data_IF_792166207529
#
_entry.id   IF_792166207529
#
_cell.length_a   1.000
_cell.length_b   1.000
_cell.length_c   1.000
_cell.angle_alpha   90.00
_cell.angle_beta   90.00
_cell.angle_gamma   90.00
#
_symmetry.space_group_name_H-M   'P 1'
#
loop_
_entity.id
_entity.type
_entity.pdbx_description
1 polymer ?
#
# COMPACT_ATOMS: atom_id res chain seq x y z
N UNK A 1 7.36 -29.23 8.68
CA UNK A 1 8.82 -29.61 8.78
C UNK A 1 8.84 -29.47 7.41
N UNK A 2 8.64 -29.73 6.54
CA UNK A 2 8.81 -29.89 5.02
C UNK A 2 9.80 -28.29 4.66
N UNK A 3 8.02 -26.97 4.86
CA UNK A 3 8.81 -26.15 4.65
C UNK A 3 10.14 -25.41 5.50
N UNK A 4 10.10 -25.90 6.71
CA UNK A 4 11.10 -25.21 7.47
C UNK A 4 12.90 -25.82 6.87
N UNK A 5 12.83 -27.18 7.03
CA UNK A 5 13.78 -27.95 6.03
C UNK A 5 13.96 -27.21 4.40
N UNK A 6 13.56 -26.48 3.99
CA UNK A 6 13.49 -25.63 2.43
C UNK A 6 13.91 -24.68 2.99
N UNK A 7 13.73 -23.87 3.91
CA UNK A 7 13.73 -22.35 4.57
C UNK A 7 15.90 -22.82 4.74
N UNK A 8 15.92 -23.14 5.75
CA UNK A 8 17.48 -23.71 6.25
C UNK A 8 18.68 -24.14 5.01
N UNK A 9 17.68 -24.29 3.98
CA UNK A 9 18.61 -25.23 2.75
C UNK A 9 18.37 -23.75 1.70
N UNK A 10 17.65 -22.96 1.85
CA UNK A 10 17.60 -21.82 0.91
C UNK A 10 18.41 -20.44 1.65
N UNK A 11 18.45 -20.47 3.14
CA UNK A 11 18.71 -19.26 3.94
C UNK A 11 20.16 -19.64 4.65
N UNK A 12 21.37 -19.55 4.09
CA UNK A 12 22.50 -20.09 4.29
C UNK A 12 23.57 -18.85 4.94
N UNK A 13 24.28 -18.77 5.59
CA UNK A 13 25.25 -17.72 5.81
C UNK A 13 25.74 -17.23 4.95
N UNK A 14 26.17 -18.03 3.67
CA UNK A 14 26.64 -18.03 2.74
C UNK A 14 26.06 -17.21 1.62
N UNK A 15 25.03 -17.48 1.94
CA UNK A 15 23.82 -16.53 0.16
C UNK A 15 23.57 -14.98 0.50
N UNK A 16 23.29 -14.25 -0.52
CA UNK A 16 23.01 -13.23 -0.13
C UNK A 16 21.26 -13.55 0.39
N UNK A 17 20.63 -12.75 0.78
CA UNK A 17 19.12 -12.05 1.19
C UNK A 17 17.73 -12.92 -0.50
N UNK A 18 19.33 -12.28 -1.38
CA UNK A 18 17.99 -12.31 -2.79
C UNK A 18 18.49 -13.50 -3.28
N UNK A 19 19.58 -14.46 -3.37
CA UNK A 19 19.80 -15.67 -3.43
C UNK A 19 19.33 -16.41 -2.76
N UNK A 20 18.96 -16.21 -1.47
CA UNK A 20 18.30 -17.24 -0.48
C UNK A 20 16.25 -17.16 -1.08
N UNK A 21 16.17 -16.03 -1.49
CA UNK A 21 14.71 -15.33 -1.69
C UNK A 21 14.47 -16.02 -3.37
N UNK A 22 15.21 -16.01 -4.14
CA UNK A 22 15.41 -15.93 -5.46
C UNK A 22 15.16 -17.46 -5.28
N UNK A 23 16.01 -18.56 -4.91
CA UNK A 23 16.01 -20.07 -4.72
C UNK A 23 14.65 -20.50 -4.05
N UNK A 24 14.08 -19.85 -3.19
CA UNK A 24 12.89 -20.11 -2.15
C UNK A 24 11.92 -20.30 -3.23
N UNK A 25 11.92 -19.12 -4.13
CA UNK A 25 10.22 -18.84 -4.90
C UNK A 25 11.00 -19.80 -5.78
N UNK A 26 11.63 -19.74 -6.21
CA UNK A 26 12.01 -20.94 -8.17
C UNK A 26 11.75 -21.96 -7.08
N UNK A 27 12.22 -22.74 -6.07
CA UNK A 27 11.47 -24.10 -5.54
C UNK A 27 10.02 -24.24 -5.38
N UNK A 28 9.50 -23.25 -5.06
CA UNK A 28 8.41 -23.41 -4.40
C UNK A 28 6.96 -23.07 -5.73
N UNK A 29 7.67 -22.88 -6.33
CA UNK A 29 6.48 -22.28 -7.76
C UNK A 29 7.46 -22.94 -8.83
N UNK A 30 8.40 -23.87 -8.71
CA UNK A 30 8.84 -24.71 -9.96
C UNK A 30 7.90 -25.10 -10.86
N UNK A 31 6.39 -25.81 -10.06
CA UNK A 31 5.97 -26.76 -11.14
C UNK A 31 4.59 -25.37 -11.96
N UNK A 32 4.95 -24.24 -11.55
CA UNK A 32 3.69 -23.22 -12.80
C UNK A 32 5.19 -22.67 -13.23
N UNK A 33 6.10 -22.86 -13.58
CA UNK A 33 7.04 -22.35 -15.02
C UNK A 33 7.58 -20.72 -14.51
N UNK A 34 7.18 -20.53 -13.10
CA UNK A 34 8.01 -19.41 -12.70
C UNK A 34 9.59 -18.69 -12.67
N UNK A 35 10.01 -18.00 -13.15
CA UNK A 35 10.74 -17.29 -13.80
C UNK A 35 11.40 -16.24 -12.74
N UNK A 36 12.33 -16.19 -11.97
CA UNK A 36 13.02 -14.86 -11.34
C UNK A 36 13.91 -14.40 -11.91
N UNK A 37 13.95 -13.10 -11.80
CA UNK A 37 14.92 -12.12 -12.80
C UNK A 37 15.49 -11.52 -11.70
N UNK A 38 17.08 -11.48 -11.27
CA UNK A 38 17.48 -10.49 -10.59
C UNK A 38 17.49 -9.08 -11.40
N UNK A 39 17.20 -7.83 -11.13
CA UNK A 39 17.49 -6.59 -11.59
C UNK A 39 19.17 -5.84 -11.54
N UNK A 40 19.51 -6.55 -10.33
CA UNK A 40 20.84 -6.02 -10.44
C UNK A 40 21.93 -6.70 -11.10
N UNK A 41 21.16 -8.29 -11.97
CA UNK A 41 22.39 -9.03 -12.32
C UNK A 41 23.73 -7.98 -13.43
N UNK A 42 24.74 -8.31 -13.42
CA UNK A 42 25.46 -7.31 -14.22
C UNK A 42 25.03 -7.36 -15.52
N UNK A 43 25.00 -9.04 -16.41
CA UNK A 43 24.42 -9.18 -17.65
C UNK A 43 23.60 -7.89 -18.11
N UNK A 44 23.09 -7.77 -17.04
CA UNK A 44 21.29 -6.77 -17.30
C UNK A 44 21.21 -5.36 -17.66
N UNK A 45 22.48 -4.99 -16.41
CA UNK A 45 23.10 -3.60 -16.35
C UNK A 45 23.84 -2.42 -17.33
N UNK A 46 23.89 -2.98 -18.39
CA UNK A 46 24.49 -1.68 -19.88
C UNK A 46 22.65 -1.85 -20.68
N UNK A 47 21.90 -2.56 -20.44
CA UNK A 47 20.38 -2.34 -20.78
C UNK A 47 19.67 -1.55 -20.35
N UNK A 48 19.90 -1.47 -19.07
CA UNK A 48 18.98 -0.27 -18.30
C UNK A 48 20.44 1.76 -18.60
N UNK A 49 21.23 1.43 -18.83
CA UNK A 49 22.17 2.41 -19.70
C UNK A 49 21.26 3.45 -20.12
N UNK A 50 20.73 3.50 -21.20
CA UNK A 50 19.83 4.51 -22.36
C UNK A 50 18.44 4.49 -21.33
N UNK A 51 17.84 3.97 -20.41
CA UNK A 51 16.87 4.73 -19.65
C UNK A 51 16.72 5.39 -18.74
N UNK A 52 18.42 4.93 -18.08
CA UNK A 52 18.93 6.36 -17.30
C UNK A 52 19.50 7.19 -17.50
N UNK A 53 20.37 7.55 -18.40
CA UNK A 53 20.44 8.60 -19.64
C UNK A 53 19.06 9.43 -19.96
N UNK A 54 18.26 9.27 -20.27
CA UNK A 54 17.24 9.61 -20.76
C UNK A 54 16.52 10.15 -19.44
N UNK A 55 16.46 9.74 -17.93
CA UNK A 55 15.58 9.53 -16.96
C UNK A 55 16.19 10.97 -16.14
N UNK A 56 17.82 11.44 -16.91
CA UNK A 56 18.50 12.05 -15.96
C UNK A 56 18.03 13.28 -17.43
N UNK A 57 18.60 13.48 -18.53
CA UNK A 57 18.71 14.06 -19.56
C UNK A 57 17.04 14.97 -19.58
N UNK A 58 16.24 14.40 -19.42
CA UNK A 58 14.88 14.50 -19.94
C UNK A 58 13.64 14.92 -18.41
N UNK A 59 14.70 14.84 -17.69
CA UNK A 59 14.30 15.06 -15.90
C UNK A 59 13.03 15.87 -15.72
N UNK A 60 13.37 17.19 -16.58
CA UNK A 60 12.17 18.47 -16.41
C UNK A 60 10.98 18.28 -17.19
N UNK A 61 11.13 17.34 -18.32
CA UNK A 61 10.14 17.20 -18.95
C UNK A 61 9.40 16.16 -18.68
N UNK A 62 9.85 15.01 -17.98
CA UNK A 62 9.43 14.10 -16.97
C UNK A 62 8.85 14.69 -16.00
N UNK A 63 9.44 15.28 -15.13
CA UNK A 63 8.62 15.76 -13.64
C UNK A 63 7.23 16.97 -14.22
N UNK A 64 7.13 17.54 -15.15
CA UNK A 64 6.20 18.25 -15.68
C UNK A 64 5.17 17.15 -16.17
N UNK A 65 5.59 16.19 -17.31
CA UNK A 65 4.23 15.09 -17.60
C UNK A 65 3.56 14.62 -16.49
N UNK A 66 4.39 14.25 -15.71
CA UNK A 66 4.04 13.60 -14.13
C UNK A 66 2.98 14.19 -13.27
N UNK A 67 3.39 15.69 -13.36
CA UNK A 67 2.58 16.87 -12.59
C UNK A 67 1.75 17.33 -13.06
N UNK A 68 1.46 17.02 -14.53
CA UNK A 68 0.03 17.12 -15.31
C UNK A 68 -0.83 16.04 -15.02
N UNK A 69 -0.09 15.13 -14.87
CA UNK A 69 -0.95 13.65 -14.62
C UNK A 69 -1.86 13.49 -13.37
N UNK A 70 -0.53 14.22 -12.56
CA UNK A 70 -1.07 14.28 -11.06
C UNK A 70 -2.38 14.83 -10.58
N UNK A 71 -2.49 15.95 -11.59
CA UNK A 71 -3.23 16.96 -11.56
C UNK A 71 -4.77 16.35 -12.19
N UNK A 72 -4.45 15.85 -13.32
CA UNK A 72 -5.82 15.47 -13.44
C UNK A 72 -6.23 14.19 -12.79
N UNK A 73 -5.76 13.14 -11.85
CA UNK A 73 -6.15 12.59 -10.76
C UNK A 73 -6.72 12.71 -9.52
N UNK A 74 -6.39 14.23 -9.52
CA UNK A 74 -6.97 14.64 -8.42
C UNK A 74 -8.60 15.38 -9.08
N UNK A 75 -8.44 16.07 -9.98
CA UNK A 75 -9.62 16.63 -10.44
C UNK A 75 -10.83 15.23 -10.86
N UNK A 76 -9.94 14.10 -10.92
CA UNK A 76 -10.94 12.78 -11.22
C UNK A 76 -11.31 12.27 -10.03
N UNK A 77 -10.83 13.38 -8.50
CA UNK A 77 -11.19 12.62 -7.47
C UNK A 77 -10.41 11.34 -6.73
N UNK A 78 -8.73 11.18 -7.38
CA UNK A 78 -8.16 10.09 -7.06
C UNK A 78 -6.83 10.99 -6.64
N UNK A 79 -6.16 10.56 -5.36
CA UNK A 79 -5.33 10.97 -4.71
C UNK A 79 -3.71 10.30 -4.81
N UNK A 80 -2.80 10.93 -5.88
CA UNK A 80 -1.47 10.62 -6.36
C UNK A 80 -0.81 9.68 -5.11
N UNK A 81 -0.13 8.67 -5.45
CA UNK A 81 0.22 7.83 -4.56
C UNK A 81 2.33 8.39 -4.37
N UNK A 82 2.88 8.77 -5.81
CA UNK A 82 4.09 8.98 -5.61
C UNK A 82 3.78 10.48 -5.93
N UNK A 83 4.90 11.80 -4.76
CA UNK A 83 5.03 12.78 -4.75
C UNK A 83 6.24 12.55 -6.52
N UNK A 84 6.34 13.69 -7.06
CA UNK A 84 6.75 14.35 -8.16
C UNK A 84 7.40 15.31 -7.55
N UNK A 85 8.87 15.30 -7.21
CA UNK A 85 9.65 16.65 -7.02
C UNK A 85 9.99 17.59 -8.76
N UNK A 86 9.91 18.94 -8.99
CA UNK A 86 10.16 19.70 -10.12
C UNK A 86 11.81 19.38 -10.65
N UNK A 87 11.78 18.80 -12.08
CA UNK A 87 13.36 18.64 -11.97
C UNK A 87 13.78 17.62 -11.69
N UNK A 88 13.48 17.27 -11.03
CA UNK A 88 14.16 15.85 -10.31
C UNK A 88 14.55 14.50 -11.09
N UNK A 89 15.43 13.67 -11.09
CA UNK A 89 15.57 12.38 -11.81
C UNK A 89 14.60 11.51 -11.48
N UNK A 90 13.96 10.44 -11.96
CA UNK A 90 13.78 9.22 -11.28
C UNK A 90 14.66 8.05 -11.10
N UNK A 91 16.18 8.42 -11.03
CA UNK A 91 17.33 7.52 -10.68
C UNK A 91 17.43 7.76 -9.15
N UNK A 92 18.35 6.95 -8.89
CA UNK A 92 18.63 7.17 -7.90
C UNK A 92 20.06 6.68 -7.98
N UNK A 93 21.03 7.18 -7.72
CA UNK A 93 22.93 6.98 -7.33
C UNK A 93 23.64 6.83 -6.40
N UNK A 94 24.35 6.04 -6.61
CA UNK A 94 25.53 5.79 -5.69
C UNK A 94 27.04 5.71 -6.08
N UNK A 95 26.89 6.81 -5.72
CA UNK A 95 28.67 7.55 -5.32
C UNK A 95 29.74 6.42 -5.85
N UNK A 96 29.74 5.64 -4.23
CA UNK A 96 31.40 5.25 -4.09
C UNK A 96 31.75 3.88 -4.81
N UNK A 97 30.11 2.68 -5.05
CA UNK A 97 30.10 1.74 -5.11
C UNK A 97 29.05 1.35 -5.74
N UNK A 98 28.74 0.01 -6.37
CA UNK A 98 27.78 -0.16 -7.09
C UNK A 98 26.50 -1.09 -6.15
N UNK A 99 27.15 -0.91 -4.95
CA UNK A 99 25.99 -1.66 -3.88
C UNK A 99 26.10 -0.65 -2.76
N UNK A 100 27.14 0.16 -2.96
CA UNK A 100 26.33 1.33 -1.68
C UNK A 100 25.40 2.30 -1.84
N UNK A 101 25.80 2.95 -0.53
CA UNK A 101 24.27 4.06 -0.62
C UNK A 101 23.66 4.44 -1.67
N UNK A 102 22.64 4.90 -1.56
CA UNK A 102 21.66 5.13 -3.25
C UNK A 102 21.55 6.76 -2.20
N UNK A 103 21.79 7.29 -3.10
CA UNK A 103 21.29 9.14 -3.23
C UNK A 103 20.34 9.41 -4.37
N UNK A 104 19.45 10.62 -3.37
CA UNK A 104 18.35 10.66 -4.82
C UNK A 104 19.13 11.91 -5.32
N UNK A 105 19.02 11.96 -6.64
CA UNK A 105 19.70 13.64 -6.99
C UNK A 105 18.82 14.60 -7.34
N UNK A 106 19.23 16.03 -6.44
CA UNK A 106 18.40 16.85 -5.82
C UNK A 106 18.98 18.13 -7.47
N UNK A 107 18.12 18.51 -8.24
CA UNK A 107 18.38 19.48 -9.25
C UNK A 107 18.91 21.02 -8.39
N UNK A 108 20.15 20.88 -8.76
CA UNK A 108 20.44 22.20 -8.26
C UNK A 108 20.42 23.43 -9.31
N UNK A 109 20.52 23.26 -10.38
CA UNK A 109 20.19 23.74 -12.29
C UNK A 109 20.43 23.03 -13.41
N UNK A 110 20.68 23.56 -14.50
CA UNK A 110 20.24 22.89 -15.68
C UNK A 110 21.42 22.03 -15.87
N UNK A 111 22.90 21.75 -15.15
CA UNK A 111 23.68 20.99 -15.42
C UNK A 111 24.10 19.62 -14.56
N UNK A 112 23.54 20.82 -12.98
CA UNK A 112 24.29 19.84 -11.84
C UNK A 112 23.18 19.73 -11.05
N UNK A 113 23.17 18.50 -9.87
CA UNK A 113 22.33 18.34 -8.85
C UNK A 113 23.44 17.61 -7.34
N UNK A 114 22.41 17.80 -6.59
CA UNK A 114 23.13 17.27 -4.82
C UNK A 114 22.53 16.16 -4.86
N UNK A 115 23.49 15.37 -3.93
CA UNK A 115 23.20 14.33 -3.86
C UNK A 115 22.26 13.96 -2.01
N UNK A 116 21.29 13.57 -1.73
CA UNK A 116 20.18 13.95 -0.79
C UNK A 116 20.51 12.60 -0.34
N UNK A 117 20.92 11.76 0.70
CA UNK A 117 20.37 10.60 1.20
C UNK A 117 18.85 9.96 2.15
N UNK A 118 18.93 9.14 2.50
CA UNK A 118 17.06 8.97 3.06
C UNK A 118 16.84 9.73 4.54
N UNK A 119 18.65 9.69 4.74
CA UNK A 119 18.00 10.47 6.69
C UNK A 119 18.14 11.66 6.25
N UNK A 120 17.81 12.35 5.00
CA UNK A 120 17.53 13.71 4.98
C UNK A 120 15.82 14.35 4.53
N UNK A 121 15.56 12.59 4.48
CA UNK A 121 14.37 12.74 3.32
C UNK A 121 12.70 13.26 4.90
N UNK A 122 13.13 14.08 5.82
CA UNK A 122 12.15 14.61 6.04
C UNK A 122 11.04 15.13 5.18
N UNK A 123 9.61 15.34 5.27
CA UNK A 123 9.24 16.04 4.66
C UNK A 123 8.86 17.28 5.35
N UNK A 124 10.21 17.99 5.19
CA UNK A 124 10.00 20.02 4.84
C UNK A 124 9.42 20.79 4.05
N UNK A 125 8.63 21.56 4.73
CA UNK A 125 7.58 22.45 4.34
C UNK A 125 8.22 22.83 2.70
N UNK A 126 6.89 23.43 1.95
CA UNK A 126 7.73 24.02 0.44
C UNK A 126 8.33 24.96 0.23
N UNK A 127 9.22 25.68 1.03
CA UNK A 127 9.28 26.66 1.51
C UNK A 127 10.63 26.83 1.83
N UNK A 128 11.54 25.83 2.12
CA UNK A 128 13.07 26.16 2.63
C UNK A 128 14.01 25.05 1.58
N UNK A 129 14.83 26.10 1.27
CA UNK A 129 16.10 25.38 0.67
C UNK A 129 16.65 24.46 1.53
N UNK A 130 17.21 23.34 0.69
CA UNK A 130 17.76 22.49 1.16
C UNK A 130 19.67 22.78 1.72
N UNK A 131 19.33 23.18 2.71
CA UNK A 131 20.64 23.84 3.90
C UNK A 131 21.31 21.84 4.36
N UNK A 132 22.31 21.89 3.63
CA UNK A 132 23.07 20.51 3.44
C UNK A 132 24.54 21.08 3.38
N UNK A 133 24.98 21.19 4.87
CA UNK A 133 26.51 21.45 5.18
C UNK A 133 26.97 19.96 4.38
N UNK A 134 28.16 20.05 2.93
CA UNK A 134 28.86 18.79 2.91
C UNK A 134 27.75 18.25 1.54
N UNK A 135 27.02 18.67 1.20
CA UNK A 135 26.49 17.73 -0.20
C UNK A 135 26.62 17.83 -1.04
N UNK A 136 27.46 16.78 -1.38
CA UNK A 136 28.26 16.45 -3.11
C UNK A 136 27.34 17.06 -3.82
N UNK A 137 28.04 17.46 -4.84
CA UNK A 137 27.30 17.97 -6.11
C UNK A 137 27.97 17.28 -7.03
N UNK A 138 27.15 16.43 -8.11
CA UNK A 138 27.78 16.15 -9.18
C UNK A 138 26.79 16.81 -10.58
N UNK A 139 27.77 16.85 -12.09
CA UNK A 139 27.55 17.51 -13.04
C UNK A 139 26.59 16.38 -13.69
N UNK A 140 25.96 16.73 -14.80
CA UNK A 140 24.97 15.74 -15.68
C UNK A 140 25.75 14.82 -16.49
N UNK A 141 26.85 15.87 -17.45
CA UNK A 141 27.96 15.12 -17.66
C UNK A 141 28.77 13.78 -17.20
N UNK A 142 28.82 14.26 -15.81
CA UNK A 142 29.68 13.10 -14.64
C UNK A 142 29.10 12.06 -14.84
N UNK A 143 27.52 12.35 -14.50
CA UNK A 143 26.55 10.95 -14.29
C UNK A 143 26.52 10.42 -15.37
N UNK A 144 26.61 11.02 -17.31
CA UNK A 144 26.43 10.00 -18.28
C UNK A 144 27.48 9.53 -17.90
N UNK A 145 28.92 9.94 -17.95
CA UNK A 145 29.81 8.91 -17.56
C UNK A 145 29.93 7.63 -16.88
N UNK A 146 29.25 7.81 -15.87
CA UNK A 146 29.07 7.22 -14.88
C UNK A 146 28.32 5.57 -15.52
N UNK A 147 27.23 6.21 -16.11
CA UNK A 147 26.43 5.21 -16.41
C UNK A 147 26.52 4.42 -17.42
N UNK A 148 27.73 5.08 -18.44
CA UNK A 148 28.38 4.44 -19.46
C UNK A 148 29.62 3.04 -18.89
N UNK A 149 30.18 3.69 -17.60
CA UNK A 149 31.10 3.22 -17.29
C UNK A 149 31.08 2.08 -15.81
N UNK A 150 29.72 2.35 -15.27
CA UNK A 150 29.03 1.54 -14.27
C UNK A 150 27.78 2.01 -14.46
N UNK A 151 26.88 0.84 -14.96
CA UNK A 151 25.50 1.07 -14.75
C UNK A 151 24.96 0.36 -13.79
N UNK A 152 25.46 -0.32 -12.73
CA UNK A 152 24.96 -0.64 -11.43
C UNK A 152 25.04 0.23 -10.29
N UNK A 153 25.83 1.40 -10.77
CA UNK A 153 25.79 2.48 -9.63
C UNK A 153 24.41 3.43 -10.03
N UNK A 154 23.81 3.19 -10.90
CA UNK A 154 22.00 3.78 -10.71
C UNK A 154 20.96 2.74 -10.52
N UNK A 155 19.96 3.21 -9.81
CA UNK A 155 18.60 2.50 -9.37
C UNK A 155 17.46 3.50 -9.55
N UNK A 156 16.47 2.63 -9.85
CA UNK A 156 15.05 3.18 -10.51
C UNK A 156 14.63 3.70 -9.02
N UNK A 157 13.77 4.61 -9.21
CA UNK A 157 12.57 5.07 -8.56
C UNK A 157 11.25 3.87 -8.62
N UNK A 158 10.61 4.49 -7.78
CA UNK A 158 8.91 3.54 -7.77
C UNK A 158 8.25 3.82 -9.15
N UNK A 159 8.37 5.00 -9.65
CA UNK A 159 7.63 5.61 -11.13
C UNK A 159 8.64 4.75 -12.01
N UNK A 160 9.84 4.54 -12.36
CA UNK A 160 11.21 4.54 -13.48
C UNK A 160 11.23 2.74 -13.45
N UNK A 161 10.73 1.70 -12.00
CA UNK A 161 11.07 1.21 -12.10
C UNK A 161 10.56 -0.21 -13.08
N UNK A 162 8.93 -0.11 -13.23
CA UNK A 162 8.09 -0.75 -13.86
C UNK A 162 9.06 -0.58 -16.08
N UNK A 163 9.28 0.72 -16.14
CA UNK A 163 10.07 1.33 -17.20
C UNK A 163 10.94 0.34 -17.75
N UNK A 164 11.88 0.27 -16.70
CA UNK A 164 12.87 -0.25 -16.83
C UNK A 164 12.78 -1.93 -17.02
N UNK A 165 11.60 -2.54 -16.28
CA UNK A 165 11.06 -3.88 -16.25
C UNK A 165 10.74 -4.32 -17.86
N UNK A 166 10.14 -2.95 -18.55
CA UNK A 166 9.34 -3.30 -19.62
C UNK A 166 10.17 -2.97 -20.81
N UNK A 167 10.99 -2.33 -20.56
CA UNK A 167 12.29 -2.11 -21.07
C UNK A 167 13.38 -3.80 -21.82
N UNK A 168 13.54 -4.24 -20.53
CA UNK A 168 14.01 -5.33 -20.72
C UNK A 168 13.30 -6.51 -20.94
N UNK A 169 12.12 -6.19 -21.04
CA UNK A 169 11.22 -7.92 -20.90
C UNK A 169 10.20 -7.28 -21.85
N UNK A 170 9.58 -8.14 -23.39
CA UNK A 170 8.41 -8.05 -23.76
C UNK A 170 7.47 -8.24 -22.97
N UNK A 171 6.93 -7.26 -21.51
CA UNK A 171 6.11 -7.60 -20.83
C UNK A 171 4.40 -7.17 -21.15
N UNK A 172 3.55 -8.24 -21.42
CA UNK A 172 2.21 -8.06 -21.71
C UNK A 172 1.45 -7.53 -21.05
N UNK A 173 1.89 -8.09 -19.88
CA UNK A 173 0.94 -7.99 -18.48
C UNK A 173 1.69 -7.99 -17.32
N UNK A 174 1.35 -6.62 -16.85
CA UNK A 174 1.75 -6.84 -15.38
C UNK A 174 0.72 -6.31 -13.99
N UNK A 175 0.89 -7.36 -13.38
CA UNK A 175 0.28 -8.20 -12.13
C UNK A 175 0.70 -7.38 -11.04
N UNK A 176 -0.10 -6.65 -10.71
CA UNK A 176 -0.33 -5.26 -9.63
C UNK A 176 -0.91 -5.29 -8.13
N UNK A 177 -0.76 -5.45 -6.87
CA UNK A 177 -1.54 -4.77 -6.18
C UNK A 177 -2.29 -3.36 -6.01
N UNK A 178 -3.57 -2.94 -5.37
CA UNK A 178 -3.99 -2.24 -5.01
C UNK A 178 -2.86 -0.49 -5.16
N UNK A 179 -1.70 -0.60 -4.14
CA UNK A 179 -0.82 0.01 -4.50
C UNK A 179 -0.34 0.80 -5.40
N UNK A 180 -0.05 -0.59 -6.08
CA UNK A 180 0.77 -0.91 -7.50
C UNK A 180 -0.13 -0.08 -8.35
N UNK A 181 -1.52 -0.86 -8.89
CA UNK A 181 -2.70 0.10 -9.41
C UNK A 181 -2.90 1.62 -9.25
N UNK A 182 -2.70 1.99 -7.61
CA UNK A 182 -2.80 3.65 -7.98
C UNK A 182 -1.73 4.46 -8.17
N UNK A 183 -0.51 3.81 -8.33
CA UNK A 183 0.92 4.92 -8.82
C UNK A 183 1.32 4.32 -10.81
N UNK A 184 0.60 3.49 -10.78
CA UNK A 184 0.17 2.96 -12.94
C UNK A 184 -0.06 4.26 -13.21
N UNK A 185 -1.56 3.92 -12.35
CA UNK A 185 -2.21 5.15 -13.09
C UNK A 185 -1.58 6.60 -13.67
N UNK A 186 -0.72 6.68 -12.51
CA UNK A 186 0.32 8.37 -13.10
C UNK A 186 1.73 8.04 -14.32
N UNK A 187 1.24 6.64 -14.27
CA UNK A 187 2.55 6.22 -15.09
C UNK A 187 2.68 6.47 -17.02
N UNK A 188 1.30 6.22 -17.51
CA UNK A 188 0.83 6.75 -18.73
C UNK A 188 1.60 7.15 -19.56
N UNK A 189 1.68 8.97 -18.99
CA UNK A 189 2.10 9.94 -19.57
C UNK A 189 3.73 9.84 -19.60
N UNK A 190 4.61 9.10 -18.83
CA UNK A 190 5.87 8.78 -18.90
C UNK A 190 6.13 7.59 -19.78
N UNK A 191 5.41 6.45 -19.80
CA UNK A 191 5.50 5.74 -21.04
C UNK A 191 5.89 5.93 -22.30
N UNK A 192 4.57 7.01 -22.54
CA UNK A 192 4.32 7.55 -24.08
C UNK A 192 5.41 8.33 -24.00
N UNK A 193 6.47 9.42 -23.12
CA UNK A 193 7.41 10.45 -23.00
C UNK A 193 8.94 9.35 -23.22
N UNK A 194 8.41 8.39 -22.92
CA UNK A 194 9.69 7.78 -22.90
C UNK A 194 9.69 6.56 -24.21
N UNK A 195 8.87 6.52 -24.85
CA UNK A 195 8.48 5.51 -26.03
C UNK A 195 8.72 4.24 -25.40
N UNK A 196 8.51 3.46 -24.69
CA UNK A 196 8.33 2.36 -23.58
C UNK A 196 7.00 1.60 -24.04
N UNK A 197 6.84 0.46 -24.78
CA UNK A 197 5.14 0.37 -24.68
C UNK A 197 4.53 -0.26 -23.12
N UNK A 198 3.60 0.62 -22.54
CA UNK A 198 3.04 -0.11 -21.47
C UNK A 198 2.45 -0.95 -21.31
N UNK A 199 2.56 -1.84 -20.80
CA UNK A 199 1.46 -3.55 -20.24
C UNK A 199 -0.10 -3.13 -19.87
N UNK A 200 -0.87 -4.46 -20.28
CA UNK A 200 -1.93 -4.35 -19.42
C UNK A 200 -1.27 -4.25 -18.05
N UNK A 201 -2.56 -3.46 -17.19
CA UNK A 201 -2.29 -3.99 -15.83
C UNK A 201 -3.30 -4.72 -15.14
N UNK A 202 -2.94 -5.72 -14.76
CA UNK A 202 -3.67 -7.10 -14.18
C UNK A 202 -3.98 -6.66 -12.73
N UNK A 203 -4.95 -6.58 -12.04
CA UNK A 203 -4.77 -6.76 -11.05
C UNK A 203 -4.51 -7.94 -10.08
N UNK A 204 -3.78 -8.13 -8.96
CA UNK A 204 -3.42 -9.18 -8.52
C UNK A 204 -4.14 -10.12 -7.58
N UNK A 205 -4.30 -10.88 -7.44
CA UNK A 205 -5.53 -12.08 -6.87
C UNK A 205 -4.78 -11.64 -5.42
N UNK A 206 -6.14 -11.80 -4.97
CA UNK A 206 -6.15 -11.23 -3.27
C UNK A 206 -6.66 -12.29 -1.98
N UNK A 207 -6.66 -12.83 -0.97
CA UNK A 207 -7.00 -14.19 -0.51
C UNK A 207 -7.37 -13.97 1.16
N UNK A 208 -7.76 -14.13 1.68
CA UNK A 208 -8.62 -13.97 3.22
C UNK A 208 -8.86 -15.46 3.38
N UNK A 209 -7.86 -16.57 3.94
CA UNK A 209 -7.55 -17.77 4.40
C UNK A 209 -8.57 -17.90 5.51
N UNK A 210 -9.52 -18.40 5.48
CA UNK A 210 -10.77 -18.87 6.82
C UNK A 210 -10.63 -20.23 7.04
N UNK A 211 -9.41 -20.56 8.07
CA UNK A 211 -9.97 -22.32 8.71
C UNK A 211 -10.78 -22.37 9.16
N UNK A 212 -10.58 -23.21 10.05
CA UNK A 212 -12.19 -23.71 10.80
C UNK A 212 -12.26 -22.92 12.05
N UNK A 213 -11.04 -22.83 12.66
CA UNK A 213 -11.23 -21.81 14.01
C UNK A 213 -11.60 -20.57 13.35
N UNK A 214 -11.25 -19.73 12.28
CA UNK A 214 -11.83 -18.25 12.19
C UNK A 214 -13.19 -18.59 12.28
N UNK A 215 -13.76 -19.72 11.05
CA UNK A 215 -14.88 -20.36 10.81
C UNK A 215 -15.95 -20.63 11.76
N UNK A 216 -15.91 -21.24 12.82
CA UNK A 216 -16.01 -21.48 14.01
C UNK A 216 -16.05 -20.22 14.93
N UNK A 217 -15.43 -19.04 14.93
CA UNK A 217 -15.90 -17.93 15.93
C UNK A 217 -16.19 -16.79 15.27
N UNK A 218 -16.29 -16.41 13.58
CA UNK A 218 -17.85 -15.96 12.94
C UNK A 218 -18.43 -16.70 13.42
N UNK A 219 -18.94 -17.87 13.35
CA UNK A 219 -20.58 -18.80 13.36
C UNK A 219 -20.75 -18.21 15.31
N UNK A 220 -19.74 -18.32 15.72
CA UNK A 220 -19.94 -17.92 17.15
C UNK A 220 -20.72 -16.47 17.90
N UNK A 221 -20.30 -15.25 16.57
CA UNK A 221 -20.60 -14.34 16.59
C UNK A 221 -21.69 -13.84 16.22
N UNK A 222 -22.10 -14.38 15.15
CA UNK A 222 -23.14 -14.25 14.39
C UNK A 222 -22.77 -13.25 13.38
N UNK A 223 -21.32 -13.32 12.78
CA UNK A 223 -20.58 -11.94 11.78
C UNK A 223 -20.07 -12.76 10.61
N UNK A 224 -19.88 -11.97 9.37
CA UNK A 224 -19.30 -12.32 8.54
C UNK A 224 -17.91 -12.06 8.40
N UNK A 225 -16.98 -12.65 7.60
CA UNK A 225 -15.80 -12.62 7.28
C UNK A 225 -15.39 -10.55 6.87
N UNK A 226 -16.52 -10.37 6.46
CA UNK A 226 -16.25 -8.77 5.97
C UNK A 226 -16.27 -8.05 7.03
N UNK A 227 -17.18 -7.80 8.13
CA UNK A 227 -17.18 -7.53 8.93
C UNK A 227 -15.79 -7.36 10.08
N UNK A 228 -15.07 -8.02 9.90
CA UNK A 228 -13.59 -8.37 11.05
C UNK A 228 -13.00 -6.93 10.29
N UNK A 229 -13.20 -6.22 9.23
CA UNK A 229 -12.68 -5.50 8.73
C UNK A 229 -12.71 -4.21 9.12
N UNK A 230 -14.09 -4.35 10.39
CA UNK A 230 -14.57 -2.73 10.77
C UNK A 230 -13.34 -2.47 12.13
N UNK A 231 -13.33 -1.20 12.86
CA UNK A 231 -12.82 -1.10 13.90
C UNK A 231 -13.01 -2.43 14.85
N UNK A 232 -12.08 -2.68 15.94
CA UNK A 232 -12.73 -3.35 17.13
C UNK A 232 -13.65 -3.19 17.83
N UNK A 233 -13.93 -1.62 18.06
CA UNK A 233 -14.83 -0.96 18.74
C UNK A 233 -16.38 -1.59 18.14
N UNK A 234 -16.31 -0.72 16.52
CA UNK A 234 -17.50 -1.01 15.74
C UNK A 234 -17.71 -2.70 15.45
N UNK A 235 -16.42 -3.24 15.79
CA UNK A 235 -16.87 -4.80 15.67
C UNK A 235 -17.89 -5.59 17.12
N UNK A 236 -17.27 -4.87 18.18
CA UNK A 236 -18.37 -5.06 19.44
C UNK A 236 -19.35 -5.00 19.38
N UNK A 237 -19.59 -3.11 18.95
CA UNK A 237 -20.36 -2.93 19.30
C UNK A 237 -21.89 -3.82 18.20
N UNK A 238 -21.66 -4.47 17.14
CA UNK A 238 -22.30 -5.20 16.16
C UNK A 238 -22.05 -6.40 17.01
N UNK A 239 -21.47 -7.25 17.28
CA UNK A 239 -21.38 -8.09 18.28
C UNK A 239 -22.53 -8.22 19.39
N UNK A 240 -22.45 -7.03 20.25
CA UNK A 240 -23.40 -6.80 21.16
C UNK A 240 -24.44 -6.26 20.83
N UNK A 241 -25.15 -6.11 19.94
CA UNK A 241 -26.27 -6.05 19.62
C UNK A 241 -27.29 -6.99 19.42
N UNK A 242 -27.64 -7.55 20.39
CA UNK A 242 -28.89 -8.68 20.85
C UNK A 242 -28.42 -9.91 21.91
N UNK A 243 -27.65 -9.29 23.02
CA UNK A 243 -27.36 -9.86 24.15
C UNK A 243 -28.20 -9.42 25.69
N UNK A 244 -29.01 -8.70 25.70
CA UNK A 244 -30.38 -8.42 26.75
C UNK A 244 -30.84 -7.56 26.48
N UNK A 245 -32.17 -8.30 26.76
CA UNK A 245 -33.68 -7.06 26.53
C UNK A 245 -33.75 -6.14 27.18
N UNK A 246 -32.97 -6.14 28.25
CA UNK A 246 -32.53 -4.92 29.47
C UNK A 246 -31.80 -3.59 28.85
N UNK A 247 -31.11 -3.87 27.60
CA UNK A 247 -30.45 -3.10 27.42
C UNK A 247 -30.34 -2.76 25.98
N UNK A 248 -30.85 -1.81 25.14
CA UNK A 248 -31.18 -1.74 23.70
C UNK A 248 -30.07 -1.77 22.70
N UNK A 249 -30.11 -2.56 21.25
CA UNK A 249 -29.14 -2.42 20.48
C UNK A 249 -28.53 -1.16 20.69
N UNK A 250 -27.23 -0.78 20.38
CA UNK A 250 -26.42 0.42 20.14
C UNK A 250 -26.35 0.71 19.44
N UNK A 251 -27.44 0.25 17.84
CA UNK A 251 -28.09 1.37 16.82
C UNK A 251 -29.18 1.46 17.43
N UNK A 252 -30.10 1.00 17.56
CA UNK A 252 -31.21 1.46 18.28
C UNK A 252 -31.36 2.72 19.02
N UNK A 253 -29.95 2.67 20.42
CA UNK A 253 -29.93 4.02 20.95
C UNK A 253 -29.44 5.19 20.23
N UNK A 254 -28.47 4.44 18.99
CA UNK A 254 -27.96 5.70 18.23
C UNK A 254 -28.83 6.40 17.32
N UNK A 255 -29.88 5.34 16.78
CA UNK A 255 -31.11 6.21 15.99
C UNK A 255 -31.68 6.65 16.53
N UNK A 256 -32.40 6.46 17.80
CA UNK A 256 -32.83 6.62 19.11
C UNK A 256 -32.61 8.31 19.53
N UNK A 257 -31.20 8.66 19.44
CA UNK A 257 -30.93 9.96 20.19
C UNK A 257 -31.01 11.05 18.88
N UNK A 258 -30.30 10.27 17.44
CA UNK A 258 -30.56 10.90 16.33
C UNK A 258 -31.40 11.71 16.37
N UNK A 259 -32.86 10.65 16.12
CA UNK A 259 -34.28 10.97 15.41
C UNK A 259 -34.50 12.18 16.36
N UNK A 260 -34.22 12.09 17.85
CA UNK A 260 -34.56 13.19 18.75
C UNK A 260 -34.06 14.42 18.73
N UNK A 261 -32.66 14.30 18.54
CA UNK A 261 -31.75 15.18 18.35
C UNK A 261 -31.84 16.06 17.17
N UNK A 262 -31.71 15.72 16.11
CA UNK A 262 -31.23 16.45 14.95
C UNK A 262 -32.15 17.09 14.49
N UNK A 263 -33.53 16.83 14.47
CA UNK A 263 -34.92 17.55 14.13
C UNK A 263 -35.02 19.01 14.78
N UNK A 264 -34.65 19.01 15.88
CA UNK A 264 -34.34 19.76 16.77
C UNK A 264 -33.51 20.69 16.55
N UNK A 265 -32.10 20.47 16.41
CA UNK A 265 -30.98 21.38 15.91
C UNK A 265 -31.21 21.83 14.39
N UNK A 266 -31.70 20.72 13.16
CA UNK A 266 -32.34 21.61 12.25
C UNK A 266 -33.11 22.80 12.02
N UNK A 267 -34.19 22.45 12.67
CA UNK A 267 -35.33 23.55 12.99
C UNK A 267 -35.20 25.24 14.34
N UNK A 268 -33.50 25.25 14.55
CA UNK A 268 -32.71 26.01 15.28
C UNK A 268 -32.09 26.23 14.20
N UNK A 269 -31.28 25.67 13.61
CA UNK A 269 -30.33 26.17 12.80
C UNK A 269 -31.22 27.25 11.38
N UNK A 270 -32.48 26.38 10.69
CA UNK A 270 -33.52 27.26 9.77
C UNK A 270 -33.62 28.54 10.44
N UNK A 271 -33.92 28.49 12.02
CA UNK A 271 -34.19 29.67 12.36
C UNK A 271 -32.68 30.92 12.45
N UNK A 272 -31.79 30.30 12.85
CA UNK A 272 -30.47 31.14 13.21
C UNK A 272 -30.53 31.81 11.23
N UNK A 273 -30.83 30.57 10.34
CA UNK A 273 -30.25 31.31 8.73
C UNK A 273 -31.36 32.48 8.23
N UNK A 274 -32.56 32.45 8.99
CA UNK A 274 -33.04 33.97 8.79
C UNK A 274 -32.93 34.95 9.47
N UNK A 275 -32.40 34.67 10.92
CA UNK A 275 -31.06 35.90 11.52
C UNK A 275 -30.38 36.03 10.70
N UNK A 276 -29.54 35.54 10.80
CA UNK A 276 -28.53 35.60 9.87
C UNK A 276 -27.83 34.35 8.50
N UNK A 277 -27.62 34.60 7.66
CA UNK A 277 -27.12 33.55 6.49
C UNK A 277 -25.99 33.18 6.94
N UNK A 278 -25.13 34.00 7.58
CA UNK A 278 -23.64 33.66 7.84
C UNK A 278 -23.63 32.42 8.96
N UNK A 279 -24.49 32.21 9.37
CA UNK A 279 -24.22 31.63 10.72
C UNK A 279 -25.19 29.98 10.28
N UNK A 280 -25.37 29.82 9.09
CA UNK A 280 -25.81 28.14 8.50
C UNK A 280 -24.91 27.15 8.54
N UNK A 281 -23.37 28.10 8.44
CA UNK A 281 -22.36 26.94 8.66
C UNK A 281 -21.82 26.44 10.09
N UNK A 282 -22.25 27.31 11.15
CA UNK A 282 -22.05 27.11 12.31
C UNK A 282 -23.22 25.75 12.26
N UNK A 283 -24.22 26.04 12.39
CA UNK A 283 -25.71 25.44 12.43
C UNK A 283 -24.68 24.11 11.87
N UNK A 284 -24.53 23.64 10.49
CA UNK A 284 -24.25 22.31 9.97
C UNK A 284 -22.54 21.50 10.81
N UNK A 285 -22.15 22.48 11.11
CA UNK A 285 -20.80 22.09 12.31
C UNK A 285 -21.29 22.04 13.56
N UNK A 286 -22.74 22.06 13.85
CA UNK A 286 -23.13 21.84 15.28
C UNK A 286 -23.80 20.21 14.95
N UNK A 287 -24.56 19.84 13.61
CA UNK A 287 -24.94 18.74 13.47
C UNK A 287 -23.92 17.99 13.22
N UNK A 288 -23.03 18.05 12.57
CA UNK A 288 -21.42 16.91 13.06
C UNK A 288 -21.00 16.55 13.81
N UNK A 289 -20.28 18.38 14.83
CA UNK A 289 -20.61 17.94 15.91
C UNK A 289 -21.55 16.80 17.15
N UNK A 290 -22.61 17.26 17.34
CA UNK A 290 -23.95 16.07 17.33
C UNK A 290 -23.42 14.38 17.24
N UNK A 291 -23.71 14.36 15.98
CA UNK A 291 -23.07 13.09 15.70
C UNK A 291 -22.32 12.33 15.91
N UNK A 292 -20.63 13.22 15.84
CA UNK A 292 -19.74 12.36 16.41
C UNK A 292 -20.03 12.66 17.57
N UNK A 293 -20.80 12.97 18.78
CA UNK A 293 -21.21 12.89 20.47
C UNK A 293 -21.56 12.25 20.66
N UNK A 294 -22.43 11.70 19.60
CA UNK A 294 -23.68 10.46 19.85
C UNK A 294 -22.70 8.93 20.13
N UNK A 295 -21.77 9.46 18.47
CA UNK A 295 -21.12 8.05 17.98
C UNK A 295 -20.51 7.63 19.52
N UNK A 296 -19.49 8.36 19.74
CA UNK A 296 -18.80 8.40 21.33
C UNK A 296 -19.09 7.98 22.36
N UNK A 297 -20.53 7.91 22.51
CA UNK A 297 -21.60 7.97 23.85
C UNK A 297 -22.06 6.49 23.50
N UNK A 298 -22.19 5.98 22.17
CA UNK A 298 -22.60 5.22 21.48
C UNK A 298 -21.69 3.79 21.66
N UNK A 299 -20.48 4.45 21.20
CA UNK A 299 -19.20 3.46 21.32
C UNK A 299 -19.09 3.09 22.54
N UNK A 300 -19.05 3.77 23.36
CA UNK A 300 -18.64 3.56 25.13
C UNK A 300 -19.87 2.82 26.11
N UNK A 301 -20.97 2.86 25.36
CA UNK A 301 -22.54 2.21 25.98
C UNK A 301 -21.98 0.29 25.17
N UNK A 302 -21.68 0.41 23.83
CA UNK A 302 -21.01 -0.86 23.27
C UNK A 302 -20.06 -1.59 24.36
N UNK A 303 -19.06 -0.78 24.21
CA UNK A 303 -17.68 -1.51 25.10
C UNK A 303 -18.65 -1.55 26.50
N UNK A 304 -19.29 -1.22 27.40
CA UNK A 304 -19.42 -1.70 28.41
C UNK A 304 -20.79 -2.95 28.42
N UNK A 305 -21.25 -2.84 27.56
CA UNK A 305 -22.24 -4.12 26.76
C UNK A 305 -21.00 -5.22 26.94
N UNK A 306 -20.34 -5.55 25.73
CA UNK A 306 -19.54 -6.27 25.39
C UNK A 306 -18.42 -6.82 26.45
N UNK A 307 -18.12 -5.76 27.32
CA UNK A 307 -16.65 -5.87 28.80
C UNK A 307 -18.04 -6.85 29.63
N UNK A 308 -19.34 -6.94 29.91
CA UNK A 308 -19.96 -7.67 30.36
C UNK A 308 -20.12 -9.13 30.15
N UNK A 309 -19.68 -9.61 28.73
CA UNK A 309 -19.41 -10.57 28.41
C UNK A 309 -17.60 -10.76 27.73
N UNK A 310 -17.05 -10.74 28.54
CA UNK A 310 -15.43 -10.63 28.45
C UNK A 310 -14.92 -12.11 27.18
N UNK A 311 -15.71 -12.98 27.66
CA UNK A 311 -15.41 -14.14 26.55
C UNK A 311 -15.83 -14.12 24.89
N UNK A 312 -16.85 -13.04 24.64
CA UNK A 312 -17.40 -12.20 23.27
C UNK A 312 -16.13 -11.44 22.64
N UNK A 313 -15.73 -10.40 23.74
CA UNK A 313 -14.87 -9.67 23.80
C UNK A 313 -13.54 -10.43 23.47
N UNK A 314 -13.11 -11.49 23.98
CA UNK A 314 -11.63 -12.25 23.81
C UNK A 314 -11.79 -13.58 22.63
N UNK A 315 -13.23 -13.77 21.80
CA UNK A 315 -13.63 -14.00 20.12
C UNK A 315 -13.16 -12.98 19.42
N UNK A 316 -13.78 -11.67 19.69
CA UNK A 316 -13.44 -10.75 18.98
C UNK A 316 -11.97 -10.14 18.48
N UNK A 317 -11.21 -10.39 20.06
CA UNK A 317 -9.85 -10.24 19.77
C UNK A 317 -9.35 -11.13 18.50
N UNK A 318 -9.80 -12.55 18.70
CA UNK A 318 -9.01 -13.71 18.82
C UNK A 318 -9.24 -13.91 17.08
N UNK A 319 -10.59 -13.68 16.70
CA UNK A 319 -10.46 -13.61 15.31
C UNK A 319 -10.16 -12.47 14.64
N UNK A 320 -10.47 -11.37 15.08
CA UNK A 320 -9.29 -10.00 14.50
C UNK A 320 -7.81 -10.78 14.18
N UNK A 321 -7.39 -10.84 15.35
CA UNK A 321 -5.95 -11.67 15.13
C UNK A 321 -5.79 -12.61 14.33
N UNK A 322 -6.69 -13.21 13.36
CA UNK A 322 -6.51 -14.37 12.72
C UNK A 322 -6.41 -13.85 11.34
N UNK A 323 -7.59 -12.59 11.24
CA UNK A 323 -8.04 -12.21 10.29
C UNK A 323 -8.02 -10.95 9.05
N UNK A 324 -7.75 -10.05 10.17
CA UNK A 324 -6.87 -8.82 9.98
C UNK A 324 -5.96 -8.64 11.30
N UNK A 325 -4.95 -9.29 10.97
CA UNK A 325 -3.88 -8.98 12.27
C UNK A 325 -3.28 -7.78 12.18
N UNK A 326 -2.81 -7.18 13.42
CA UNK A 326 -2.21 -5.64 13.25
C UNK A 326 -3.60 -4.66 13.01
N UNK A 327 -4.14 -4.99 12.37
CA UNK A 327 -5.28 -4.12 11.66
C UNK A 327 -5.29 -3.94 10.44
N UNK A 328 -4.22 -4.93 9.62
CA UNK A 328 -3.69 -5.08 8.36
C UNK A 328 -4.72 -6.54 7.72
N UNK A 329 -4.68 -6.62 6.29
CA UNK A 329 -4.69 -7.45 5.60
C UNK A 329 -4.18 -8.70 5.98
N UNK A 330 -4.31 -9.74 5.93
CA UNK A 330 -3.17 -11.33 6.03
C UNK A 330 -2.89 -11.17 5.62
N UNK A 331 -2.50 -10.66 4.24
CA UNK A 331 -1.59 -11.13 2.62
C UNK A 331 -0.53 -9.75 3.34
N UNK A 332 -0.46 -9.00 4.18
CA UNK A 332 0.58 -8.00 4.53
C UNK A 332 1.05 -8.50 5.85
N UNK A 333 0.52 -9.47 6.61
CA UNK A 333 1.58 -9.81 8.10
C UNK A 333 1.65 -11.25 7.28
N UNK A 334 0.77 -12.46 7.39
CA UNK A 334 1.43 -13.65 7.54
C UNK A 334 1.89 -13.92 5.90
N UNK A 335 3.17 -14.05 5.68
CA UNK A 335 4.07 -14.43 4.44
C UNK A 335 3.71 -16.22 4.13
N UNK A 336 4.12 -16.75 3.05
CA UNK A 336 3.88 -17.40 2.45
C UNK A 336 4.41 -19.15 3.86
N UNK A 337 5.46 -18.49 4.50
CA UNK A 337 6.25 -19.61 5.32
C UNK A 337 5.41 -20.13 6.32
N UNK A 338 4.17 -19.02 6.99
CA UNK A 338 3.20 -18.84 8.12
C UNK A 338 1.99 -20.08 7.43
N UNK A 339 1.66 -19.94 6.01
CA UNK A 339 1.02 -20.93 5.84
C UNK A 339 1.28 -22.69 5.85
N UNK A 340 2.66 -22.69 5.05
CA UNK A 340 2.99 -23.50 4.07
C UNK A 340 3.69 -24.72 5.49
N UNK A 341 3.89 -23.99 6.23
CA UNK A 341 4.10 -24.66 7.71
C UNK A 341 3.22 -25.44 8.76
N UNK A 342 1.31 -24.50 7.87
CA UNK A 342 0.42 -25.32 8.76
C UNK A 342 -0.19 -26.30 7.71
N UNK A 343 -0.29 -26.20 6.33
CA UNK A 343 -1.09 -27.15 5.74
C UNK A 343 -0.33 -27.71 4.55
N UNK A 344 1.05 -27.84 4.48
CA UNK A 344 1.66 -28.05 3.61
C UNK A 344 2.15 -26.95 2.35
N UNK A 345 3.32 -26.87 1.73
CA UNK A 345 3.92 -25.64 0.81
C UNK A 345 3.45 -25.90 -0.54
N UNK A 346 3.65 -27.02 -0.85
CA UNK A 346 2.63 -27.98 -2.39
C UNK A 346 1.52 -27.69 -2.64
N UNK A 347 0.67 -28.01 -1.23
CA UNK A 347 -0.84 -28.30 -1.24
C UNK A 347 -1.69 -26.58 -1.15
N UNK A 348 -1.04 -26.05 -0.44
CA UNK A 348 -1.12 -24.42 -0.48
C UNK A 348 -1.70 -23.82 -1.42
N UNK A 349 0.22 -23.97 -2.17
CA UNK A 349 0.00 -23.37 -2.99
C UNK A 349 -0.90 -23.69 -4.26
N UNK A 350 -0.76 -25.07 -4.34
CA UNK A 350 -1.95 -25.00 -5.55
C UNK A 350 -3.14 -24.79 -5.28
N UNK A 351 -3.95 -24.84 -4.21
CA UNK A 351 -4.64 -24.09 -3.55
C UNK A 351 -4.87 -22.59 -4.01
N UNK A 352 -3.87 -21.84 -3.73
CA UNK A 352 -3.80 -20.60 -4.19
C UNK A 352 -3.83 -20.39 -5.68
N UNK A 353 -3.28 -21.56 -6.92
CA UNK A 353 -3.30 -20.93 -8.13
C UNK A 353 -4.52 -21.64 -8.52
N UNK A 354 -5.51 -22.66 -8.02
CA UNK A 354 -6.71 -22.73 -8.49
C UNK A 354 -7.44 -21.78 -8.56
N UNK A 355 -7.25 -21.17 -7.20
CA UNK A 355 -8.42 -20.41 -6.83
C UNK A 355 -8.32 -18.95 -7.41
N UNK A 356 -7.10 -18.95 -8.00
CA UNK A 356 -6.95 -17.67 -8.60
C UNK A 356 -7.84 -17.02 -9.90
N UNK A 357 -8.35 -16.28 -9.75
CA UNK A 357 -9.07 -15.68 -11.24
C UNK A 357 -8.72 -14.75 -11.56
N UNK A 358 -8.10 -14.71 -12.97
CA UNK A 358 -7.49 -13.88 -13.89
C UNK A 358 -8.11 -12.59 -13.70
N UNK A 359 -7.81 -11.55 -13.82
CA UNK A 359 -8.08 -9.95 -13.82
C UNK A 359 -9.30 -9.50 -12.69
N UNK A 360 -9.79 -10.04 -11.68
CA UNK A 360 -10.27 -10.35 -10.59
C UNK A 360 -9.16 -9.84 -9.46
N UNK A 361 -10.13 -8.39 -8.99
CA UNK A 361 -8.95 -7.73 -7.78
C UNK A 361 -9.63 -8.15 -6.36
N UNK A 362 -10.89 -8.82 -6.51
CA UNK A 362 -11.57 -8.60 -5.51
C UNK A 362 -10.78 -9.54 -4.20
N UNK A 363 -11.32 -9.53 -3.21
CA UNK A 363 -11.14 -9.91 -1.46
C UNK A 363 -11.64 -11.74 -1.59
N UNK A 364 -11.09 -12.44 -1.90
CA UNK A 364 -11.84 -14.28 -1.79
C UNK A 364 -11.23 -14.90 -0.54
N UNK A 365 -12.55 -15.10 -0.36
CA UNK A 365 -12.54 -16.49 0.85
C UNK A 365 -11.98 -17.78 0.73
N UNK A 366 -10.60 -18.46 1.42
CA UNK A 366 -10.34 -19.28 0.81
C UNK A 366 -10.39 -20.75 1.82
N UNK A 367 -10.62 -21.65 2.20
CA UNK A 367 -9.90 -22.75 3.21
C UNK A 367 -8.89 -23.76 2.55
N UNK A 368 -7.86 -23.27 3.08
CA UNK A 368 -7.33 -24.49 3.07
C UNK A 368 -7.22 -26.25 3.80
#
# INVERSE_FOLDING_TARGET
LEHLALLAECYRPERTLTEAFAQLVSHVFAEFGLVVLDPRDPALAPFAAPLHRRALTDAAAISQVLAAQGRALVDAGFKPQVYVRDGAPLSFYSPDADDGPRYRLARIDAESFSLVGDKDAEPRSETSPPESAGARSVTLEGLLKVIEAHPLRFSTSALLRPLLQDTWLPTVAYIGGPGECAYFAQLAPLYRHLGVSMPLFVPRARFRVLDDRARTLLEKLEISADDVSLSRDALLNKVGAGVDESYPAPDTVSAHLLSTITPALHAFGAKLATLDPSLTKAAARADDVVTDAVDRLVAKYARALAQRDAVTAERVDRVRAMLVPEGAPQERVFGLPYYACRYGTRAFTRLIVEQTEPFSGALRDITP
#
